data_IF_612162082178
#
_entry.id   IF_612162082178
#
_cell.length_a   1.000
_cell.length_b   1.000
_cell.length_c   1.000
_cell.angle_alpha   90.00
_cell.angle_beta   90.00
_cell.angle_gamma   90.00
#
_symmetry.space_group_name_H-M   'P 1'
#
loop_
_entity.id
_entity.type
_entity.pdbx_description
1 polymer ?
#
# COMPACT_ATOMS: atom_id res chain seq x y z
N UNK A 1 32.06 50.42 62.05
CA UNK A 1 32.14 50.24 60.90
C UNK A 1 30.78 50.63 60.35
N UNK A 2 30.73 51.27 59.31
CA UNK A 2 29.73 52.40 58.77
C UNK A 2 28.49 52.30 58.39
N UNK A 3 27.46 52.93 58.66
CA UNK A 3 26.13 52.83 57.95
C UNK A 3 25.52 53.28 56.52
N UNK A 4 24.95 53.17 55.99
CA UNK A 4 23.60 53.56 55.48
C UNK A 4 23.53 53.72 53.52
N UNK A 5 22.02 53.58 53.35
CA UNK A 5 22.11 53.60 51.85
C UNK A 5 21.69 52.01 50.98
N UNK A 6 20.83 52.20 50.58
CA UNK A 6 20.19 52.12 49.17
C UNK A 6 18.61 51.57 48.52
N UNK A 7 17.51 51.47 49.07
CA UNK A 7 16.67 52.51 47.91
C UNK A 7 16.10 51.73 46.75
N UNK A 8 15.10 51.49 46.61
CA UNK A 8 13.95 51.38 45.81
C UNK A 8 13.99 49.96 44.60
N UNK A 9 12.40 49.32 45.47
CA UNK A 9 11.84 48.67 44.71
C UNK A 9 10.71 49.70 43.61
N UNK A 10 10.82 48.91 42.14
CA UNK A 10 9.30 49.61 41.79
C UNK A 10 8.14 48.74 41.81
N UNK A 11 6.92 49.33 41.81
CA UNK A 11 5.44 48.58 42.26
C UNK A 11 4.93 47.45 41.05
N UNK A 12 4.28 46.73 41.06
CA UNK A 12 3.20 46.63 40.22
C UNK A 12 2.55 47.69 39.83
N UNK A 13 2.14 47.41 38.67
CA UNK A 13 1.02 48.32 37.66
C UNK A 13 0.27 47.08 37.35
N UNK A 14 -1.61 47.40 37.33
CA UNK A 14 -2.08 46.97 36.73
C UNK A 14 -2.36 47.69 35.54
N UNK A 15 -2.83 47.10 34.25
CA UNK A 15 -3.60 47.73 33.47
C UNK A 15 -3.81 47.02 32.13
N UNK A 16 -5.30 46.70 32.30
CA UNK A 16 -6.53 46.94 31.27
C UNK A 16 -5.82 46.44 29.91
N UNK A 17 -7.08 45.15 29.89
CA UNK A 17 -7.51 45.21 28.03
C UNK A 17 -7.58 46.34 27.26
N UNK A 18 -7.36 46.04 26.36
CA UNK A 18 -8.94 46.23 25.43
C UNK A 18 -8.45 45.30 24.35
N UNK A 19 -10.17 43.88 24.20
CA UNK A 19 -10.06 43.34 22.71
C UNK A 19 -10.27 44.46 21.87
N UNK A 20 -10.27 43.53 20.50
CA UNK A 20 -10.40 43.24 19.05
C UNK A 20 -9.33 43.67 18.34
N UNK A 21 -9.48 43.10 17.06
CA UNK A 21 -8.07 42.96 16.03
C UNK A 21 -7.59 41.64 15.56
N UNK A 22 -8.17 40.92 15.17
CA UNK A 22 -7.51 39.53 14.48
C UNK A 22 -8.07 38.72 13.61
N UNK A 23 -9.46 39.26 12.99
CA UNK A 23 -10.54 38.58 12.34
C UNK A 23 -10.10 39.09 10.86
N UNK A 24 -9.17 38.28 10.09
CA UNK A 24 -9.16 38.40 8.54
C UNK A 24 -8.02 38.10 8.03
N UNK A 25 -7.39 36.60 8.22
CA UNK A 25 -6.91 35.46 7.35
C UNK A 25 -7.24 34.68 6.66
N UNK A 26 -9.07 34.14 7.39
CA UNK A 26 -9.18 32.71 6.63
C UNK A 26 -10.49 32.95 5.23
N UNK A 27 -10.40 33.99 5.29
CA UNK A 27 -11.43 34.43 3.84
C UNK A 27 -10.91 34.41 2.73
N UNK A 28 -9.82 34.14 2.17
CA UNK A 28 -8.79 34.75 1.06
C UNK A 28 -9.11 33.20 0.08
N UNK A 29 -8.30 32.13 0.77
CA UNK A 29 -8.05 30.75 0.21
C UNK A 29 -9.26 29.74 -0.70
N UNK A 30 -10.49 30.27 0.67
CA UNK A 30 -11.61 29.69 -0.11
C UNK A 30 -12.03 29.78 -2.03
N UNK A 31 -11.82 31.62 -1.66
CA UNK A 31 -12.49 31.64 -3.53
C UNK A 31 -11.47 31.52 -4.09
N UNK A 32 -9.82 31.20 -3.99
CA UNK A 32 -9.02 31.22 -5.11
C UNK A 32 -9.52 29.31 -5.60
N UNK A 33 -9.70 28.65 -4.69
CA UNK A 33 -9.67 27.74 -4.63
C UNK A 33 -11.41 27.06 -5.27
N UNK A 34 -12.28 27.76 -4.69
CA UNK A 34 -13.63 27.22 -5.68
C UNK A 34 -13.56 28.06 -7.52
N UNK A 35 -12.75 29.12 -7.78
CA UNK A 35 -12.15 29.29 -9.34
C UNK A 35 -11.39 28.26 -10.20
N UNK A 36 -10.72 28.07 -9.49
CA UNK A 36 -9.79 26.68 -9.83
C UNK A 36 -10.66 25.23 -10.04
N UNK A 37 -11.24 24.57 -9.05
CA UNK A 37 -12.40 24.13 -9.86
C UNK A 37 -13.27 24.12 -10.69
N UNK A 38 -13.75 25.11 -10.99
CA UNK A 38 -14.26 25.77 -12.35
C UNK A 38 -13.81 25.18 -13.55
N UNK A 39 -12.91 26.37 -13.10
CA UNK A 39 -12.12 25.91 -14.71
C UNK A 39 -11.21 24.48 -14.91
N UNK A 40 -11.08 23.57 -13.91
CA UNK A 40 -10.84 22.11 -14.35
C UNK A 40 -11.99 21.58 -15.19
N UNK A 41 -13.14 21.60 -14.63
CA UNK A 41 -14.51 20.91 -14.77
C UNK A 41 -14.75 21.64 -16.34
N UNK A 42 -14.26 22.85 -17.02
CA UNK A 42 -14.25 22.86 -18.44
C UNK A 42 -13.75 22.66 -19.50
N UNK A 43 -12.14 21.99 -18.72
CA UNK A 43 -11.31 21.38 -19.52
C UNK A 43 -11.47 20.01 -20.01
N UNK A 44 -12.54 19.43 -19.33
CA UNK A 44 -12.80 17.88 -19.42
C UNK A 44 -13.55 17.71 -20.60
N UNK A 45 -14.31 18.71 -20.72
CA UNK A 45 -15.76 18.33 -22.17
C UNK A 45 -15.55 18.49 -23.50
N UNK A 46 -13.88 18.89 -24.22
CA UNK A 46 -13.52 19.34 -24.90
C UNK A 46 -12.72 17.58 -26.13
N UNK A 47 -12.79 16.81 -25.27
CA UNK A 47 -12.00 15.41 -26.25
C UNK A 47 -12.57 14.37 -26.31
N UNK A 48 -14.33 14.15 -26.43
CA UNK A 48 -14.90 13.54 -27.09
C UNK A 48 -15.52 13.69 -28.25
N UNK A 49 -14.76 14.49 -29.00
CA UNK A 49 -15.45 14.83 -30.53
C UNK A 49 -14.55 14.39 -31.09
N UNK A 50 -14.07 13.32 -31.89
CA UNK A 50 -12.98 13.55 -33.55
C UNK A 50 -12.86 11.83 -33.78
N UNK A 51 -13.80 10.97 -33.94
CA UNK A 51 -13.36 10.10 -35.26
C UNK A 51 -15.04 9.55 -35.27
N UNK A 52 -15.70 10.20 -35.86
CA UNK A 52 -16.98 9.64 -36.72
C UNK A 52 -16.62 9.56 -37.97
N UNK A 53 -16.12 8.61 -39.05
CA UNK A 53 -15.84 8.64 -40.36
C UNK A 53 -16.63 6.82 -40.71
N UNK A 54 -16.94 6.84 -41.38
CA UNK A 54 -18.49 6.05 -42.18
C UNK A 54 -17.67 5.77 -43.20
N UNK A 55 -17.54 4.13 -43.42
CA UNK A 55 -17.46 3.43 -44.97
C UNK A 55 -17.64 2.21 -45.85
N UNK A 56 -18.80 1.74 -45.85
CA UNK A 56 -19.33 0.24 -45.73
C UNK A 56 -18.43 -0.11 -46.66
N UNK A 57 -18.08 -1.14 -46.47
CA UNK A 57 -16.89 -2.42 -47.34
C UNK A 57 -17.83 -3.57 -47.27
N UNK A 58 -18.39 -4.42 -47.77
CA UNK A 58 -18.63 -5.83 -48.09
C UNK A 58 -16.98 -6.64 -47.41
N UNK A 59 -16.86 -7.08 -46.58
CA UNK A 59 -16.04 -8.22 -46.64
C UNK A 59 -16.54 -9.13 -46.39
N UNK A 60 -16.85 -9.80 -47.68
CA UNK A 60 -17.37 -11.95 -47.79
C UNK A 60 -16.54 -12.30 -46.88
N UNK A 61 -17.25 -13.23 -46.16
CA UNK A 61 -16.39 -14.63 -45.17
C UNK A 61 -15.42 -15.62 -46.23
N UNK A 62 -14.04 -15.48 -45.95
CA UNK A 62 -13.24 -16.35 -46.51
C UNK A 62 -13.68 -17.42 -45.93
N UNK A 63 -14.22 -18.37 -47.19
CA UNK A 63 -14.33 -20.29 -47.13
C UNK A 63 -13.30 -20.26 -46.15
N UNK A 64 -13.98 -21.60 -45.49
CA UNK A 64 -13.11 -22.82 -44.85
C UNK A 64 -12.57 -23.55 -45.54
N UNK A 65 -11.40 -23.12 -46.09
CA UNK A 65 -10.43 -23.65 -46.23
C UNK A 65 -9.40 -24.61 -45.59
N UNK A 66 -10.04 -26.37 -45.53
CA UNK A 66 -8.85 -26.82 -45.19
C UNK A 66 -7.63 -26.75 -44.34
N UNK A 67 -7.74 -27.01 -42.70
CA UNK A 67 -6.82 -27.23 -41.70
C UNK A 67 -6.56 -28.08 -42.68
N UNK A 68 -4.79 -28.71 -43.10
CA UNK A 68 -4.16 -30.35 -43.37
C UNK A 68 -4.40 -30.91 -41.73
N UNK A 69 -5.29 -32.17 -42.22
CA UNK A 69 -5.49 -32.89 -40.72
C UNK A 69 -4.08 -33.37 -40.03
N UNK A 70 -4.18 -32.96 -38.33
CA UNK A 70 -2.93 -33.18 -38.04
C UNK A 70 -3.28 -34.68 -37.48
N UNK A 71 -2.16 -35.61 -38.11
CA UNK A 71 -1.88 -36.75 -37.27
C UNK A 71 -2.35 -37.13 -36.21
N UNK A 72 -3.15 -37.96 -35.73
CA UNK A 72 -3.60 -38.66 -34.70
C UNK A 72 -2.71 -38.42 -33.35
N UNK A 73 -3.08 -36.94 -32.50
CA UNK A 73 -2.13 -36.90 -31.22
C UNK A 73 -2.60 -38.26 -30.38
N UNK A 74 -1.62 -39.17 -30.27
CA UNK A 74 -1.89 -40.32 -29.39
C UNK A 74 -2.44 -39.22 -27.65
N UNK A 75 -3.16 -39.56 -27.00
CA UNK A 75 -3.92 -39.24 -25.84
C UNK A 75 -2.39 -39.00 -25.07
N UNK A 76 -1.97 -37.84 -24.32
CA UNK A 76 -1.05 -37.94 -23.81
C UNK A 76 -1.44 -38.25 -22.08
N UNK A 77 -1.34 -39.62 -21.49
CA UNK A 77 -1.77 -39.74 -20.31
C UNK A 77 -1.05 -38.67 -19.16
N UNK A 78 -2.02 -38.04 -18.62
CA UNK A 78 -2.40 -37.24 -17.77
C UNK A 78 -2.23 -37.64 -16.37
N UNK A 79 -1.71 -36.81 -15.05
CA UNK A 79 -1.95 -37.40 -13.82
C UNK A 79 -3.49 -37.36 -13.43
N UNK A 80 -4.35 -37.98 -12.93
CA UNK A 80 -5.65 -37.67 -12.68
C UNK A 80 -5.53 -36.68 -11.56
N UNK A 81 -4.61 -36.46 -10.67
CA UNK A 81 -4.50 -35.74 -9.47
C UNK A 81 -4.52 -34.15 -9.59
N UNK A 82 -4.01 -33.64 -11.12
CA UNK A 82 -3.65 -32.44 -11.24
C UNK A 82 -3.87 -32.09 -12.56
N UNK A 83 -4.04 -33.22 -13.24
CA UNK A 83 -4.38 -32.88 -14.99
C UNK A 83 -3.09 -32.83 -15.90
N UNK A 84 -2.34 -32.97 -15.31
CA UNK A 84 -0.88 -31.90 -16.17
C UNK A 84 -0.65 -33.56 -16.88
N UNK A 85 -0.23 -33.80 -18.03
CA UNK A 85 0.62 -34.42 -18.49
C UNK A 85 1.69 -35.31 -18.25
N UNK A 86 2.07 -36.21 -18.21
CA UNK A 86 2.72 -36.87 -16.92
C UNK A 86 4.37 -36.51 -17.52
N UNK A 87 4.36 -35.47 -18.56
CA UNK A 87 5.69 -35.28 -18.87
C UNK A 87 6.04 -34.15 -18.21
N UNK A 88 4.81 -33.16 -17.75
CA UNK A 88 4.35 -32.19 -17.30
C UNK A 88 4.32 -31.59 -15.78
N UNK A 89 4.90 -33.25 -15.32
CA UNK A 89 4.52 -33.20 -13.92
C UNK A 89 5.43 -31.99 -13.16
N UNK A 90 4.68 -31.12 -12.02
CA UNK A 90 5.95 -30.47 -11.24
C UNK A 90 7.15 -31.08 -10.15
N UNK A 91 8.34 -30.80 -10.65
CA UNK A 91 9.29 -31.27 -9.96
C UNK A 91 9.05 -32.07 -8.21
N UNK A 92 8.72 -33.03 -7.76
CA UNK A 92 8.78 -33.55 -6.47
C UNK A 92 9.74 -33.25 -5.66
N UNK A 93 10.73 -32.55 -6.19
CA UNK A 93 12.33 -32.40 -5.80
C UNK A 93 12.26 -30.75 -5.44
N UNK A 94 11.59 -30.24 -6.21
CA UNK A 94 11.44 -28.69 -6.02
C UNK A 94 11.11 -27.95 -4.60
N UNK A 95 11.84 -26.85 -3.94
CA UNK A 95 11.94 -26.47 -3.01
C UNK A 95 10.44 -25.68 -2.81
N UNK A 96 9.52 -26.14 -1.81
CA UNK A 96 8.32 -25.31 -1.58
C UNK A 96 8.82 -23.72 -0.99
N UNK A 97 8.32 -22.68 -1.64
CA UNK A 97 9.00 -20.89 -1.66
C UNK A 97 7.54 -20.84 -1.44
N UNK A 98 7.44 -19.90 -0.23
CA UNK A 98 6.35 -18.75 -0.08
C UNK A 98 6.56 -17.47 -0.81
N UNK A 99 5.46 -16.80 -1.21
CA UNK A 99 5.52 -15.97 -1.75
C UNK A 99 5.39 -14.46 -0.45
N UNK A 100 6.46 -14.20 -0.32
CA UNK A 100 5.82 -12.56 0.81
C UNK A 100 5.44 -11.50 -0.39
N UNK A 101 4.84 -10.68 -0.16
CA UNK A 101 4.71 -9.44 -0.87
C UNK A 101 5.15 -8.15 -0.16
N UNK A 102 6.16 -7.46 -0.39
CA UNK A 102 6.95 -6.31 -0.02
C UNK A 102 6.78 -4.78 -0.82
N UNK A 103 6.70 -4.03 0.26
CA UNK A 103 6.24 -2.42 -0.30
C UNK A 103 7.65 -2.12 -0.15
N UNK A 104 8.02 -1.62 -1.38
CA UNK A 104 9.61 -1.37 -1.33
C UNK A 104 9.77 -0.28 -2.43
N UNK A 105 10.82 1.07 -2.39
CA UNK A 105 10.88 2.11 -3.50
C UNK A 105 11.81 1.29 -4.73
N UNK A 106 11.33 2.02 -5.98
CA UNK A 106 11.31 1.43 -7.30
C UNK A 106 12.67 2.11 -7.44
N UNK A 107 13.53 3.10 -6.48
CA UNK A 107 14.51 3.75 -7.12
C UNK A 107 13.85 4.89 -7.32
N UNK A 108 13.42 5.32 -7.72
CA UNK A 108 12.70 6.80 -8.17
C UNK A 108 11.92 7.52 -6.57
N UNK A 109 11.88 6.82 -5.79
CA UNK A 109 11.35 6.89 -4.67
C UNK A 109 10.02 6.73 -4.61
N UNK A 110 8.96 5.84 -5.42
CA UNK A 110 7.90 5.48 -5.40
C UNK A 110 7.70 4.56 -4.72
N UNK A 111 7.04 3.97 -3.94
CA UNK A 111 6.69 2.71 -3.18
C UNK A 111 5.59 2.02 -4.89
N UNK A 112 6.26 0.75 -4.65
CA UNK A 112 5.48 -0.28 -5.80
C UNK A 112 5.66 -1.86 -5.16
N UNK A 113 5.03 -2.55 -5.00
CA UNK A 113 4.69 -3.86 -4.62
C UNK A 113 5.51 -4.91 -5.35
N UNK A 114 6.27 -5.36 -4.56
CA UNK A 114 7.23 -6.67 -5.32
C UNK A 114 7.09 -8.01 -4.44
N UNK A 115 6.71 -8.89 -5.13
CA UNK A 115 6.84 -10.61 -4.72
C UNK A 115 7.96 -10.80 -4.62
N UNK A 116 8.83 -11.16 -3.16
CA UNK A 116 9.69 -11.63 -3.13
C UNK A 116 9.33 -13.36 -2.80
N UNK A 117 10.44 -14.64 -3.29
CA UNK A 117 10.29 -16.33 -2.59
C UNK A 117 10.87 -15.95 -1.76
N UNK A 118 10.39 -16.77 -0.49
CA UNK A 118 11.37 -17.02 0.79
C UNK A 118 10.95 -18.32 1.33
N UNK A 119 12.01 -19.07 1.85
CA UNK A 119 11.59 -20.12 2.00
C UNK A 119 10.32 -20.62 3.51
N UNK A 120 9.87 -19.69 3.99
CA UNK A 120 8.91 -19.65 4.89
C UNK A 120 9.00 -18.04 5.12
N UNK A 121 7.37 -17.80 5.40
CA UNK A 121 6.30 -16.36 5.95
C UNK A 121 7.12 -16.13 6.91
N UNK A 122 8.05 -16.06 7.30
CA UNK A 122 8.36 -14.95 9.09
C UNK A 122 8.32 -13.63 9.20
N UNK A 123 8.04 -13.29 9.92
CA UNK A 123 7.94 -11.40 10.40
C UNK A 123 9.65 -10.98 10.41
N UNK A 124 10.63 -11.98 10.43
CA UNK A 124 12.22 -11.75 10.72
C UNK A 124 12.46 -10.89 8.91
N UNK A 125 11.71 -12.57 8.11
CA UNK A 125 11.88 -12.09 6.65
C UNK A 125 11.63 -10.85 6.38
N UNK A 126 10.26 -10.96 6.51
CA UNK A 126 9.58 -9.49 5.62
C UNK A 126 10.57 -8.28 6.34
N UNK A 127 10.93 -8.21 7.07
CA UNK A 127 12.03 -7.02 7.54
C UNK A 127 12.97 -6.80 6.87
N UNK A 128 13.60 -8.20 6.86
CA UNK A 128 15.22 -8.58 6.00
C UNK A 128 14.89 -7.88 4.52
N UNK A 129 13.55 -8.50 4.08
CA UNK A 129 13.32 -7.98 2.66
C UNK A 129 13.61 -6.47 2.51
N UNK A 130 13.16 -5.94 3.58
CA UNK A 130 12.58 -4.72 3.59
C UNK A 130 13.84 -3.99 3.48
N UNK A 131 14.40 -3.85 4.10
CA UNK A 131 16.12 -3.64 4.43
C UNK A 131 16.72 -3.56 2.84
N UNK A 132 16.84 -5.22 2.70
CA UNK A 132 17.56 -5.26 1.11
C UNK A 132 16.85 -4.83 0.01
N UNK A 133 15.71 -4.53 0.06
CA UNK A 133 15.17 -3.69 -1.13
C UNK A 133 14.96 -1.98 -0.55
N UNK A 134 15.47 -1.96 0.26
CA UNK A 134 15.99 -0.12 0.78
C UNK A 134 14.49 0.26 0.78
N UNK A 135 13.73 -0.34 1.64
CA UNK A 135 12.50 0.79 2.49
C UNK A 135 12.43 0.93 4.09
N UNK A 136 13.96 0.16 4.46
CA UNK A 136 14.56 0.32 5.62
C UNK A 136 15.85 0.48 5.19
N UNK A 137 17.02 1.32 6.23
CA UNK A 137 18.24 1.13 6.52
C UNK A 137 18.44 0.01 7.20
N UNK A 138 20.08 -0.43 7.16
CA UNK A 138 20.81 -1.61 8.07
C UNK A 138 20.18 -1.04 9.67
N UNK A 139 20.31 -1.69 10.05
CA UNK A 139 20.35 -2.04 11.72
C UNK A 139 18.44 -2.24 12.12
N UNK A 140 17.76 -1.78 11.34
CA UNK A 140 16.18 -2.36 11.25
C UNK A 140 15.67 -3.89 11.83
N UNK A 141 15.54 -4.09 12.49
CA UNK A 141 15.05 -5.50 13.37
C UNK A 141 14.01 -5.07 14.10
N UNK A 142 13.05 -6.83 13.69
CA UNK A 142 11.76 -7.43 14.27
C UNK A 142 12.12 -7.59 15.62
N UNK A 143 10.94 -7.21 16.44
CA UNK A 143 10.94 -7.26 17.89
C UNK A 143 9.93 -8.18 18.29
N UNK A 144 8.76 -7.72 17.98
CA UNK A 144 7.44 -8.47 18.43
C UNK A 144 6.30 -8.34 17.49
N UNK A 145 4.96 -9.17 17.60
CA UNK A 145 4.43 -8.98 16.40
C UNK A 145 2.81 -9.64 17.28
N UNK A 146 1.65 -8.90 18.07
CA UNK A 146 0.93 -9.40 18.63
C UNK A 146 -0.18 -9.06 17.27
N UNK A 147 -1.13 -10.17 17.24
CA UNK A 147 -2.16 -10.00 16.86
C UNK A 147 -3.69 -9.95 17.25
N UNK A 148 -4.31 -9.28 17.50
CA UNK A 148 -5.78 -9.22 17.96
C UNK A 148 -6.72 -9.10 16.81
N UNK A 149 -7.71 -10.39 17.37
CA UNK A 149 -9.18 -10.34 16.56
C UNK A 149 -9.86 -8.90 17.02
N UNK A 150 -10.40 -8.49 15.98
CA UNK A 150 -11.17 -7.35 15.58
C UNK A 150 -12.93 -7.85 16.17
N UNK A 151 -13.29 -7.20 16.73
CA UNK A 151 -15.03 -7.28 16.86
C UNK A 151 -15.56 -7.13 15.71
N UNK A 152 -15.39 -6.99 14.33
CA UNK A 152 -15.77 -7.23 13.20
C UNK A 152 -15.43 -8.15 12.30
N UNK A 153 -16.39 -8.32 11.83
CA UNK A 153 -16.58 -9.70 10.61
C UNK A 153 -16.71 -9.05 9.19
N UNK A 154 -15.55 -9.73 8.69
CA UNK A 154 -16.30 -10.02 6.89
C UNK A 154 -17.41 -10.56 6.78
N UNK A 155 -18.33 -10.33 6.41
CA UNK A 155 -19.10 -11.24 5.90
C UNK A 155 -19.18 -11.37 4.64
N UNK A 156 -18.80 -13.01 4.35
CA UNK A 156 -18.40 -13.86 2.99
C UNK A 156 -18.98 -13.58 1.95
N UNK A 157 -18.65 -12.90 0.64
CA UNK A 157 -19.41 -12.69 -0.69
C UNK A 157 -19.97 -13.68 -1.39
N UNK A 158 -21.16 -13.28 -1.88
CA UNK A 158 -22.27 -14.18 -2.49
C UNK A 158 -21.44 -15.75 -3.35
N UNK A 159 -22.15 -16.45 -2.54
CA UNK A 159 -21.49 -18.02 -3.44
C UNK A 159 -20.56 -18.75 -2.15
N UNK A 160 -20.70 -18.77 -1.17
CA UNK A 160 -19.50 -19.35 0.11
C UNK A 160 -21.08 -19.79 1.01
N UNK A 161 -21.24 -20.77 1.15
CA UNK A 161 -21.89 -21.75 2.03
C UNK A 161 -21.40 -21.74 3.57
N UNK A 162 -20.25 -21.08 3.64
CA UNK A 162 -20.43 -20.85 5.06
C UNK A 162 -20.41 -19.15 5.57
N UNK A 163 -21.90 -18.84 5.75
CA UNK A 163 -22.29 -17.86 6.62
C UNK A 163 -21.35 -17.14 7.47
N UNK A 164 -20.50 -17.58 8.27
CA UNK A 164 -20.25 -17.58 9.59
C UNK A 164 -19.04 -16.21 8.53
N UNK A 165 -18.88 -15.17 8.44
CA UNK A 165 -17.89 -14.14 8.34
C UNK A 165 -16.50 -14.78 8.47
N UNK A 166 -15.57 -14.32 7.98
CA UNK A 166 -13.91 -14.36 8.74
C UNK A 166 -13.63 -12.85 9.45
N UNK A 167 -12.94 -13.73 10.97
CA UNK A 167 -12.95 -12.47 11.32
C UNK A 167 -11.61 -11.24 11.30
N UNK A 168 -11.88 -10.09 11.13
CA UNK A 168 -11.26 -9.44 10.77
C UNK A 168 -10.13 -9.13 11.86
N UNK A 169 -8.63 -9.63 11.33
CA UNK A 169 -7.85 -9.74 12.76
C UNK A 169 -6.07 -7.99 12.27
N UNK A 170 -6.22 -7.45 13.59
CA UNK A 170 -5.31 -6.41 13.84
C UNK A 170 -4.11 -6.85 14.08
N UNK A 171 -2.91 -6.12 13.93
CA UNK A 171 -2.09 -6.22 14.77
C UNK A 171 -1.03 -5.13 14.85
N UNK A 172 -0.02 -5.50 16.38
CA UNK A 172 1.29 -4.16 16.38
C UNK A 172 2.15 -4.86 16.35
N UNK A 173 2.79 -4.04 15.35
CA UNK A 173 4.38 -4.70 15.28
C UNK A 173 5.17 -4.06 15.75
N UNK A 174 6.14 -4.43 16.36
CA UNK A 174 7.35 -3.62 17.01
C UNK A 174 8.51 -3.43 16.60
N UNK A 175 9.52 -2.76 16.09
CA UNK A 175 10.59 -3.16 15.08
C UNK A 175 11.87 -2.18 16.25
N UNK A 176 12.92 -2.36 15.86
CA UNK A 176 13.47 -1.78 16.97
C UNK A 176 14.73 -1.60 15.61
N UNK A 177 15.24 0.04 15.95
CA UNK A 177 16.23 0.66 15.11
C UNK A 177 16.21 0.86 13.35
N UNK A 178 14.08 1.21 13.59
CA UNK A 178 13.78 1.81 12.32
C UNK A 178 14.55 3.10 11.85
N UNK A 179 14.88 3.62 10.63
CA UNK A 179 15.37 4.54 9.57
C UNK A 179 14.98 4.57 8.58
N UNK A 180 14.23 5.53 8.09
CA UNK A 180 13.73 5.10 6.50
C UNK A 180 15.28 4.97 5.19
N UNK A 181 14.75 4.13 3.93
CA UNK A 181 15.59 4.16 3.43
C UNK A 181 15.69 5.61 2.62
N UNK A 182 16.68 5.38 1.74
CA UNK A 182 17.41 6.29 0.86
C UNK A 182 16.20 6.83 0.28
N UNK A 183 16.40 8.62 0.42
CA UNK A 183 15.08 8.92 -0.65
C UNK A 183 13.52 8.72 0.10
N UNK A 184 13.56 8.29 0.74
CA UNK A 184 12.28 7.65 1.68
C UNK A 184 11.84 8.55 2.71
N UNK A 185 10.64 9.48 2.98
CA UNK A 185 10.42 10.23 4.12
C UNK A 185 10.00 8.88 4.80
N UNK A 186 9.80 9.26 6.20
CA UNK A 186 9.62 8.63 7.28
C UNK A 186 8.12 7.81 7.95
N UNK A 187 7.12 8.37 7.00
CA UNK A 187 5.42 8.01 7.05
C UNK A 187 5.63 7.41 5.85
N UNK A 188 5.83 7.41 4.94
CA UNK A 188 5.78 6.37 3.61
C UNK A 188 6.57 5.37 3.68
N UNK A 189 7.87 5.42 5.05
CA UNK A 189 8.42 4.07 5.24
C UNK A 189 7.74 3.62 6.44
N UNK A 190 7.15 4.24 7.44
CA UNK A 190 6.14 3.08 8.13
C UNK A 190 5.41 2.59 7.18
N UNK A 191 4.63 3.33 6.85
CA UNK A 191 3.40 2.72 6.12
C UNK A 191 3.65 1.33 4.96
N UNK A 192 4.77 1.60 3.91
CA UNK A 192 5.82 1.02 3.38
C UNK A 192 5.39 -0.75 3.97
N UNK A 193 5.95 -0.56 5.40
CA UNK A 193 5.91 -1.47 6.48
C UNK A 193 5.09 -2.08 7.08
N UNK A 194 3.90 -1.57 7.30
CA UNK A 194 2.60 -1.83 7.64
C UNK A 194 1.84 -2.30 6.50
N UNK A 195 1.77 -1.70 5.12
CA UNK A 195 1.22 -2.47 4.28
C UNK A 195 1.93 -4.01 3.91
N UNK A 196 3.06 -3.47 3.61
CA UNK A 196 3.62 -5.45 4.06
C UNK A 196 3.45 -6.69 5.08
N UNK A 197 3.29 -6.05 5.75
CA UNK A 197 2.72 -7.00 7.04
C UNK A 197 0.98 -7.46 6.70
N UNK A 198 0.31 -6.26 6.48
CA UNK A 198 -0.99 -6.33 6.25
C UNK A 198 -1.45 -7.51 5.00
N UNK A 199 -0.74 -7.18 4.34
CA UNK A 199 -0.66 -8.34 3.08
C UNK A 199 -0.63 -9.87 3.26
N UNK A 200 0.99 -9.62 3.83
CA UNK A 200 1.02 -11.01 4.22
C UNK A 200 0.43 -11.86 5.47
N UNK A 201 -0.14 -11.20 6.51
CA UNK A 201 -1.23 -11.28 7.51
C UNK A 201 -2.50 -11.23 6.99
N UNK A 202 -2.82 -10.33 6.35
CA UNK A 202 -4.58 -10.56 5.79
C UNK A 202 -5.13 -10.08 6.97
N UNK A 203 -4.01 -8.77 7.33
CA UNK A 203 -4.84 -7.75 8.80
C UNK A 203 -5.35 -6.30 7.69
N UNK A 204 -6.29 -6.10 8.87
CA UNK A 204 -7.05 -4.99 8.75
C UNK A 204 -6.16 -3.88 8.80
N UNK A 205 -5.80 -3.35 10.13
CA UNK A 205 -5.18 -2.94 10.36
C UNK A 205 -3.78 -3.12 11.27
N UNK A 206 -2.45 -2.39 10.96
CA UNK A 206 -1.00 -2.56 11.92
C UNK A 206 -0.71 -1.19 12.28
N UNK A 207 -0.68 -1.59 13.87
CA UNK A 207 0.40 -0.15 14.21
C UNK A 207 1.49 -0.46 14.55
N UNK A 208 2.38 0.39 14.22
CA UNK A 208 4.07 0.39 14.29
C UNK A 208 4.13 0.87 15.43
N UNK A 209 5.09 0.20 16.68
CA UNK A 209 5.63 0.62 17.62
C UNK A 209 7.19 0.84 17.10
N UNK A 210 7.81 1.85 17.17
CA UNK A 210 9.58 2.03 17.01
C UNK A 210 10.31 1.84 17.97
N UNK A 211 10.84 1.28 18.34
CA UNK A 211 11.75 1.01 19.65
C UNK A 211 13.40 1.45 19.29
#
# INVERSE_FOLDING_TARGET
MTAAEDSRRPRFRKGSFPSSFGRAEEKSEVKTMKKCFWMILLLTAALLSACGGKEGGKRKAPDAAAMPSAAPSTPEETNPENGLPLSKQPDPTAPVLESIVIYAPDGQGKIIEKMEAAEKLTEEAIVKLLVENGTLKEGAKFVSMEQTDSAETRMAGPGVKDSGGSKVKNATVTISGFAPGKGLDEETAKQAVSDSFRENYQLNEVELVLK
#
